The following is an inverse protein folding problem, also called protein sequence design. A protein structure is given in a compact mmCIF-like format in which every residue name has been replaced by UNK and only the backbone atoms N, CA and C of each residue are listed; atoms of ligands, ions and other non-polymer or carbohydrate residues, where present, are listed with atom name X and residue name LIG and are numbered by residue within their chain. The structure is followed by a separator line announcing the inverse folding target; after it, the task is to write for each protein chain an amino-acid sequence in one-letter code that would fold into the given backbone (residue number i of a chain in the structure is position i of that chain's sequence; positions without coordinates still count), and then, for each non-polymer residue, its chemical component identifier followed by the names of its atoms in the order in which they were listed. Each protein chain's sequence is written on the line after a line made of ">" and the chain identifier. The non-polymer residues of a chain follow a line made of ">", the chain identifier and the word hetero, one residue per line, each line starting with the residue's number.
data_IF_200067430981
#
_entry.id   IF_200067430981
#
_cell.length_a   1.000
_cell.length_b   1.000
_cell.length_c   1.000
_cell.angle_alpha   90.00
_cell.angle_beta   90.00
_cell.angle_gamma   90.00
#
_symmetry.space_group_name_H-M   'P 1'
#
loop_
_entity.id
_entity.type
_entity.pdbx_description
1 polymer ?
#
# COMPACT_ATOMS: atom_id res chain seq x y z
N UNK A 1 8.86 0.57 -2.83
CA UNK A 1 8.63 1.76 -3.33
C UNK A 1 8.42 1.95 -4.64
N UNK A 2 7.28 2.80 -5.14
CA UNK A 2 6.85 3.39 -6.56
C UNK A 2 7.78 2.74 -7.24
N UNK A 3 9.63 3.55 -7.31
CA UNK A 3 10.45 2.50 -8.18
C UNK A 3 10.53 1.37 -8.12
N UNK A 4 11.00 0.53 -7.75
CA UNK A 4 10.90 -0.80 -7.24
C UNK A 4 10.04 -1.15 -8.59
N UNK A 5 8.33 -1.17 -8.22
CA UNK A 5 7.29 -1.59 -8.91
C UNK A 5 7.85 -1.05 -10.34
N UNK A 6 8.14 -0.07 -10.94
CA UNK A 6 8.22 0.70 -12.20
C UNK A 6 9.70 -0.27 -12.50
N UNK A 7 10.35 -0.70 -11.71
CA UNK A 7 11.93 -1.29 -12.20
C UNK A 7 11.16 -2.80 -12.47
N UNK A 8 10.40 -3.73 -11.58
CA UNK A 8 9.84 -5.02 -12.04
C UNK A 8 9.04 -4.84 -13.15
N UNK A 9 7.94 -3.87 -13.84
CA UNK A 9 7.47 -3.41 -14.74
C UNK A 9 8.12 -3.53 -15.93
N UNK A 10 9.25 -2.67 -15.78
CA UNK A 10 10.52 -2.34 -16.58
C UNK A 10 10.65 -3.68 -17.63
N UNK A 11 11.31 -4.41 -16.70
CA UNK A 11 11.97 -5.76 -16.55
C UNK A 11 10.89 -6.46 -16.88
N UNK A 12 9.66 -6.42 -17.22
CA UNK A 12 8.49 -7.43 -17.61
C UNK A 12 8.20 -8.22 -16.55
N UNK A 13 8.30 -8.44 -15.47
CA UNK A 13 7.97 -8.91 -14.57
C UNK A 13 5.76 -9.55 -14.56
N UNK A 14 5.41 -10.11 -14.73
CA UNK A 14 4.27 -10.31 -14.56
C UNK A 14 3.89 -9.52 -16.10
N UNK A 15 4.03 -9.85 -17.92
CA UNK A 15 3.42 -10.07 -18.96
C UNK A 15 4.01 -11.43 -19.77
N UNK A 16 3.05 -12.40 -19.94
CA UNK A 16 2.84 -13.52 -20.78
C UNK A 16 4.12 -13.74 -22.05
N UNK A 17 4.23 -12.49 -22.22
CA UNK A 17 5.40 -11.97 -23.24
C UNK A 17 6.94 -12.11 -23.05
N UNK A 18 6.96 -12.28 -22.12
CA UNK A 18 8.19 -11.95 -21.38
C UNK A 18 9.48 -12.95 -21.26
N UNK A 19 10.46 -13.45 -21.47
CA UNK A 19 11.21 -14.39 -21.35
C UNK A 19 12.02 -14.82 -20.22
N UNK A 20 11.65 -15.64 -18.71
CA UNK A 20 12.54 -15.21 -17.77
C UNK A 20 13.64 -15.73 -17.73
N UNK A 21 14.75 -15.69 -18.88
CA UNK A 21 16.06 -15.81 -19.32
C UNK A 21 16.32 -14.40 -19.93
N UNK A 22 15.50 -13.64 -20.68
CA UNK A 22 15.98 -12.31 -20.51
C UNK A 22 16.29 -11.81 -19.30
N UNK A 23 15.15 -11.54 -18.72
CA UNK A 23 15.11 -10.94 -17.38
C UNK A 23 16.59 -11.56 -16.51
N UNK A 24 16.19 -12.52 -16.29
CA UNK A 24 17.36 -13.25 -15.66
C UNK A 24 19.29 -12.17 -16.35
N UNK A 25 19.22 -12.19 -17.02
CA UNK A 25 20.52 -11.63 -17.70
C UNK A 25 20.72 -10.73 -18.07
N UNK A 26 19.36 -9.45 -17.54
CA UNK A 26 19.38 -8.21 -17.07
C UNK A 26 19.39 -7.77 -15.74
N UNK A 27 19.14 -8.72 -14.74
CA UNK A 27 19.51 -8.89 -13.52
C UNK A 27 21.13 -9.37 -13.33
N UNK A 28 21.61 -10.01 -14.10
CA UNK A 28 23.06 -10.39 -13.91
C UNK A 28 23.99 -8.86 -14.47
N UNK A 29 23.55 -8.76 -15.25
CA UNK A 29 24.33 -7.40 -16.41
C UNK A 29 24.17 -6.31 -15.43
N UNK A 30 23.07 -6.19 -14.61
CA UNK A 30 23.16 -4.53 -13.73
C UNK A 30 23.76 -4.62 -12.88
N UNK A 31 23.36 -5.64 -11.94
CA UNK A 31 24.55 -6.11 -10.57
C UNK A 31 25.78 -6.47 -10.90
N UNK A 32 26.46 -6.66 -12.31
CA UNK A 32 27.69 -6.34 -12.45
C UNK A 32 28.17 -5.61 -12.69
N UNK A 33 27.44 -4.81 -13.58
CA UNK A 33 28.15 -3.35 -14.04
C UNK A 33 27.79 -2.53 -12.31
N UNK A 34 26.90 -2.58 -11.90
CA UNK A 34 26.95 -1.60 -10.63
C UNK A 34 27.80 -2.06 -9.80
N UNK A 35 28.57 -3.57 -9.71
CA UNK A 35 29.51 -4.05 -8.76
C UNK A 35 31.09 -3.72 -9.29
N UNK A 36 31.08 -3.57 -10.38
CA UNK A 36 32.43 -2.91 -11.67
C UNK A 36 32.30 -1.62 -11.10
N UNK A 37 31.59 -0.71 -11.47
CA UNK A 37 31.40 0.52 -11.03
C UNK A 37 31.82 1.17 -9.58
N UNK A 38 31.27 0.41 -8.74
CA UNK A 38 31.78 0.95 -7.44
C UNK A 38 32.66 0.53 -7.19
N UNK A 39 33.61 -0.41 -7.67
CA UNK A 39 34.95 -0.84 -7.27
C UNK A 39 35.89 0.09 -8.01
N UNK A 40 35.65 0.45 -9.29
CA UNK A 40 36.20 1.98 -10.16
C UNK A 40 36.47 2.95 -9.33
N UNK A 41 35.28 3.40 -8.92
CA UNK A 41 34.55 5.10 -8.15
C UNK A 41 35.66 4.60 -6.95
N UNK A 42 35.57 3.54 -6.10
CA UNK A 42 36.49 3.10 -5.04
C UNK A 42 38.02 3.62 -4.57
N UNK A 43 38.32 3.19 -6.12
CA UNK A 43 39.84 3.04 -6.27
C UNK A 43 40.39 4.43 -6.63
N UNK A 44 39.79 5.09 -7.64
CA UNK A 44 39.45 6.32 -8.29
C UNK A 44 39.63 7.67 -7.66
N UNK A 45 38.51 7.71 -6.05
CA UNK A 45 38.00 8.87 -5.61
C UNK A 45 38.16 7.99 -3.84
N UNK A 46 38.20 7.13 -3.58
CA UNK A 46 37.95 6.72 -2.09
C UNK A 46 38.82 7.49 -1.26
N UNK A 47 40.26 7.74 -1.87
CA UNK A 47 40.63 9.15 -0.52
C UNK A 47 40.34 10.30 -0.37
N UNK A 48 39.37 10.47 -1.66
CA UNK A 48 38.48 12.13 -1.10
C UNK A 48 37.16 12.15 -0.21
N UNK A 49 37.10 11.18 -0.28
CA UNK A 49 35.61 10.48 0.66
C UNK A 49 35.41 10.89 2.28
N UNK A 50 36.28 10.85 2.98
CA UNK A 50 36.60 10.96 4.09
C UNK A 50 36.98 12.65 4.58
N UNK A 51 37.81 13.09 3.74
CA UNK A 51 38.55 14.47 3.30
C UNK A 51 37.85 15.41 3.21
N UNK A 52 36.84 15.68 2.27
CA UNK A 52 35.07 16.20 1.55
C UNK A 52 34.17 15.77 2.00
N UNK A 53 33.68 14.93 2.65
CA UNK A 53 32.88 14.24 3.43
C UNK A 53 31.68 14.94 2.98
N UNK A 54 31.01 16.12 3.44
CA UNK A 54 30.23 16.97 3.41
C UNK A 54 29.66 17.42 1.77
N UNK A 55 30.92 17.63 1.36
CA UNK A 55 30.54 17.87 -0.52
C UNK A 55 29.90 16.65 -1.22
N UNK A 56 30.83 15.57 -0.74
CA UNK A 56 30.54 13.91 -1.30
C UNK A 56 28.89 13.42 -1.02
N UNK A 57 28.60 13.65 0.31
CA UNK A 57 27.34 13.58 0.69
C UNK A 57 26.47 14.36 -0.28
N UNK A 58 26.47 15.34 -0.52
CA UNK A 58 25.66 16.34 -1.13
C UNK A 58 25.51 15.85 -2.36
N UNK A 59 26.73 15.36 -2.78
CA UNK A 59 27.01 14.69 -4.79
C UNK A 59 26.24 13.39 -4.37
N UNK A 60 26.18 12.33 -3.03
CA UNK A 60 25.73 11.32 -3.24
C UNK A 60 24.18 11.28 -3.28
N UNK A 61 24.17 12.15 -2.52
CA UNK A 61 22.20 12.41 -2.50
C UNK A 61 21.71 12.96 -3.90
N UNK A 62 22.23 13.59 -4.32
CA UNK A 62 21.71 14.63 -5.72
C UNK A 62 21.68 13.01 -6.87
N UNK A 63 22.85 12.31 -6.79
CA UNK A 63 23.55 11.31 -7.57
C UNK A 63 22.35 10.30 -7.39
N UNK A 64 21.92 9.87 -6.36
CA UNK A 64 20.94 9.09 -6.21
C UNK A 64 19.64 9.44 -6.52
N UNK A 65 19.07 10.73 -6.32
CA UNK A 65 18.08 11.19 -6.39
C UNK A 65 17.68 11.51 -8.20
N UNK A 66 18.93 12.06 -9.08
CA UNK A 66 18.93 11.65 -10.44
C UNK A 66 18.62 10.11 -10.66
N UNK A 67 19.49 8.84 -10.29
CA UNK A 67 19.24 7.42 -10.53
C UNK A 67 17.91 7.27 -10.38
N UNK A 68 16.93 7.29 -8.79
CA UNK A 68 15.41 7.25 -8.85
C UNK A 68 14.97 8.24 -9.99
N UNK A 69 14.95 9.13 -9.90
CA UNK A 69 14.07 9.74 -11.40
C UNK A 69 14.19 9.02 -12.62
N UNK A 70 15.25 8.97 -13.41
CA UNK A 70 15.55 8.09 -14.25
C UNK A 70 14.71 6.79 -13.94
N UNK A 71 14.93 5.96 -13.23
CA UNK A 71 14.49 4.77 -13.22
C UNK A 71 12.10 4.64 -13.19
N UNK A 72 11.71 6.02 -12.24
CA UNK A 72 10.24 6.15 -12.37
C UNK A 72 9.99 6.56 -13.54
N UNK A 73 10.68 7.57 -14.07
CA UNK A 73 10.07 8.90 -15.43
C UNK A 73 10.65 8.49 -16.75
N UNK A 74 11.70 7.65 -16.74
CA UNK A 74 12.46 7.42 -18.42
C UNK A 74 12.50 5.80 -18.54
N UNK A 75 12.38 4.78 -17.41
CA UNK A 75 12.23 3.38 -17.86
C UNK A 75 11.08 2.94 -18.06
N UNK A 76 9.91 3.34 -17.54
CA UNK A 76 8.25 2.82 -17.91
C UNK A 76 8.10 3.43 -19.29
N UNK A 77 8.65 4.39 -19.96
CA UNK A 77 8.46 5.12 -21.07
C UNK A 77 9.29 4.53 -22.45
N UNK A 78 10.34 3.63 -22.34
CA UNK A 78 11.43 3.35 -22.97
C UNK A 78 12.06 1.47 -22.29
N UNK A 79 10.86 0.72 -22.83
CA UNK A 79 11.32 -0.79 -22.11
C UNK A 79 12.19 -1.59 -22.81
N UNK A 80 12.01 -0.96 -24.51
CA UNK A 80 13.42 -1.25 -25.06
C UNK A 80 15.06 -1.17 -24.54
N UNK A 81 14.75 -0.42 -23.69
CA UNK A 81 16.33 0.32 -23.63
C UNK A 81 16.25 -0.10 -22.08
N UNK A 82 15.68 -0.73 -21.07
CA UNK A 82 15.76 -1.07 -19.78
C UNK A 82 16.98 -1.60 -19.18
N UNK A 83 17.54 -2.59 -19.98
CA UNK A 83 18.59 -3.14 -19.67
C UNK A 83 19.85 -2.39 -19.74
N UNK A 84 19.95 -0.97 -20.54
CA UNK A 84 20.82 -0.18 -20.47
C UNK A 84 20.74 0.74 -19.78
N UNK A 85 19.09 1.76 -19.32
CA UNK A 85 18.68 2.06 -18.26
C UNK A 85 19.22 1.84 -16.84
N UNK A 86 18.99 0.32 -16.81
CA UNK A 86 19.35 -0.07 -15.49
C UNK A 86 20.39 -0.60 -15.07
N UNK A 87 21.73 -1.17 -16.51
CA UNK A 87 22.58 -0.70 -15.66
C UNK A 87 23.40 0.80 -15.35
N UNK A 88 22.52 1.83 -16.06
CA UNK A 88 23.77 2.85 -15.74
C UNK A 88 22.57 3.54 -14.57
N UNK A 89 21.51 2.74 -13.91
CA UNK A 89 21.11 3.81 -12.49
C UNK A 89 21.42 2.97 -11.62
N UNK A 90 21.89 1.96 -11.71
CA UNK A 90 22.57 0.98 -10.76
C UNK A 90 24.10 1.04 -10.55
N UNK A 91 24.77 1.64 -11.43
CA UNK A 91 25.88 1.77 -11.38
C UNK A 91 25.85 2.96 -10.58
N UNK A 92 24.91 3.89 -10.51
CA UNK A 92 25.24 5.34 -10.28
C UNK A 92 24.62 5.12 -8.67
N UNK A 93 23.53 3.89 -8.04
CA UNK A 93 23.11 3.78 -7.01
C UNK A 93 24.22 3.44 -6.45
N UNK A 94 24.97 2.38 -7.13
CA UNK A 94 26.40 1.43 -6.56
C UNK A 94 27.39 2.48 -5.85
N UNK A 95 27.69 3.44 -6.99
CA UNK A 95 28.78 4.94 -6.58
C UNK A 95 28.08 5.44 -5.19
N UNK A 96 26.96 5.87 -5.02
CA UNK A 96 26.12 6.51 -4.20
C UNK A 96 26.07 5.75 -2.47
N UNK A 97 26.75 4.44 -3.00
CA UNK A 97 26.34 3.86 -1.72
C UNK A 97 27.73 3.53 -0.64
N UNK A 98 29.18 4.26 -1.68
CA UNK A 98 30.23 3.63 -1.60
C UNK A 98 30.06 5.25 -0.81
N UNK A 99 30.02 6.28 -2.01
CA UNK A 99 30.53 7.76 -1.32
C UNK A 99 29.28 7.97 0.00
N UNK A 100 28.52 7.66 0.21
CA UNK A 100 27.27 7.49 1.47
C UNK A 100 27.76 6.78 2.72
N UNK A 101 28.42 5.52 2.30
CA UNK A 101 28.78 4.57 3.45
C UNK A 101 30.34 5.45 4.06
N UNK A 102 31.07 5.60 3.13
CA UNK A 102 32.33 6.31 3.54
C UNK A 102 32.31 7.81 4.12
N UNK A 103 31.26 8.80 3.99
CA UNK A 103 30.85 9.66 4.44
C UNK A 103 30.46 9.98 5.19
N UNK A 104 29.06 8.86 6.39
CA UNK A 104 28.79 8.34 7.14
C UNK A 104 29.68 7.69 7.95
N UNK A 105 30.52 7.24 7.46
CA UNK A 105 31.95 6.72 8.70
C UNK A 105 32.31 7.97 9.33
N UNK A 106 32.91 8.87 8.58
CA UNK A 106 33.35 10.07 8.34
C UNK A 106 32.94 10.98 9.48
N UNK A 107 31.52 11.21 9.30
CA UNK A 107 30.61 12.01 9.85
C UNK A 107 30.57 11.19 11.62
N UNK A 108 30.46 9.50 11.60
CA UNK A 108 30.43 9.26 12.70
C UNK A 108 31.58 9.61 14.06
N UNK A 109 32.42 9.27 13.25
CA UNK A 109 33.50 8.93 13.43
C UNK A 109 33.80 10.41 14.37
N UNK A 110 33.39 11.76 13.51
CA UNK A 110 33.33 12.97 14.17
C UNK A 110 32.11 13.28 15.67
N UNK A 111 31.53 12.44 15.32
CA UNK A 111 30.71 12.60 16.58
C UNK A 111 30.73 11.43 17.61
N UNK A 112 31.76 10.53 17.58
CA UNK A 112 32.36 10.16 18.86
C UNK A 112 33.29 10.58 19.38
N UNK A 113 32.85 10.64 20.63
CA UNK A 113 33.60 10.99 21.86
C UNK A 113 35.06 10.05 22.16
N UNK A 114 36.28 11.10 21.96
CA UNK A 114 37.20 9.95 21.99
C UNK A 114 38.00 9.13 21.61
N UNK A 115 36.97 8.90 20.75
CA UNK A 115 37.12 8.41 18.98
C UNK A 115 36.58 6.72 19.48
N UNK A 116 35.69 6.96 20.48
CA UNK A 116 34.78 5.31 20.85
C UNK A 116 33.49 5.58 19.71
N UNK A 117 33.79 5.29 18.77
CA UNK A 117 32.69 4.66 17.93
C UNK A 117 31.35 4.04 18.16
N UNK A 118 31.85 2.85 19.61
CA UNK A 118 30.76 1.86 20.11
C UNK A 118 29.80 3.08 20.92
N UNK A 119 30.22 4.25 21.19
CA UNK A 119 29.27 5.27 21.83
C UNK A 119 28.00 5.33 20.99
N UNK A 120 28.62 5.90 19.94
CA UNK A 120 27.39 6.59 18.38
C UNK A 120 26.78 5.63 18.17
N UNK A 121 27.13 3.99 18.39
CA UNK A 121 26.32 3.18 17.81
C UNK A 121 25.25 2.75 19.02
N UNK A 122 25.60 2.59 20.07
CA UNK A 122 24.71 2.57 21.55
C UNK A 122 23.54 3.68 21.30
N UNK A 123 23.94 5.11 20.83
CA UNK A 123 23.02 5.96 20.87
C UNK A 123 21.88 6.41 19.78
N UNK A 124 22.37 5.35 18.78
CA UNK A 124 21.53 4.91 17.39
C UNK A 124 20.24 3.65 18.08
N UNK A 125 21.09 2.75 18.65
CA UNK A 125 20.62 1.40 19.61
C UNK A 125 19.02 1.79 20.31
N UNK A 126 19.78 2.94 21.24
CA UNK A 126 19.04 3.20 21.90
C UNK A 126 17.87 4.08 21.72
N UNK A 127 18.05 5.21 20.60
CA UNK A 127 16.90 5.93 20.02
C UNK A 127 16.50 5.07 19.12
N UNK A 128 16.72 3.75 18.59
CA UNK A 128 15.74 2.88 17.91
C UNK A 128 15.08 1.97 19.00
N UNK A 129 15.59 1.33 19.90
CA UNK A 129 14.55 0.98 21.23
C UNK A 129 13.76 1.71 22.06
N UNK A 130 13.97 2.78 22.42
CA UNK A 130 12.44 4.02 22.95
C UNK A 130 11.83 4.40 21.65
N UNK A 131 12.15 4.36 20.29
CA UNK A 131 11.06 4.45 19.62
C UNK A 131 9.97 3.24 19.29
N UNK A 132 10.52 1.62 19.41
CA UNK A 132 9.79 0.43 19.94
C UNK A 132 9.11 0.49 20.73
N UNK A 133 9.74 0.97 21.84
CA UNK A 133 8.96 1.40 22.68
C UNK A 133 7.74 2.56 23.08
N UNK A 134 7.89 3.42 22.75
CA UNK A 134 6.87 4.61 22.15
C UNK A 134 5.49 3.91 20.84
N UNK A 135 6.36 3.28 20.35
CA UNK A 135 5.17 2.89 19.12
C UNK A 135 4.40 1.85 20.12
N UNK A 136 4.82 0.58 20.63
CA UNK A 136 4.04 -0.54 21.52
C UNK A 136 2.98 0.36 22.25
N UNK A 137 3.81 1.00 23.05
CA UNK A 137 2.75 2.32 24.06
C UNK A 137 1.79 2.60 23.55
N UNK A 138 1.75 3.51 22.26
CA UNK A 138 1.04 3.60 21.45
C UNK A 138 -0.03 2.83 21.34
N UNK A 139 0.21 1.54 20.77
CA UNK A 139 -0.82 0.98 20.32
C UNK A 139 -1.58 0.08 21.34
N UNK A 140 -1.11 0.08 22.89
CA UNK A 140 -1.70 -0.21 23.57
C UNK A 140 -2.88 0.76 24.47
N UNK A 141 -1.84 2.10 24.10
CA UNK A 141 -2.93 3.14 24.44
C UNK A 141 -4.52 2.78 23.53
N UNK A 142 -4.05 3.40 22.57
CA UNK A 142 -5.22 3.18 21.83
C UNK A 142 -6.26 1.55 21.91
N UNK A 143 -5.91 0.89 21.78
CA UNK A 143 -6.55 -0.67 22.28
C UNK A 143 -7.59 -0.73 23.20
N UNK A 144 -6.58 0.08 24.46
CA UNK A 144 -7.00 0.30 25.73
C UNK A 144 -8.80 1.61 25.23
N UNK A 145 -8.82 2.21 24.41
CA UNK A 145 -9.62 2.81 24.17
C UNK A 145 -11.21 2.31 23.64
N UNK A 146 -11.91 2.48 24.46
CA UNK A 146 -13.46 1.62 24.33
C UNK A 146 -14.23 2.58 23.64
N UNK A 147 -13.97 2.80 22.15
CA UNK A 147 -14.73 3.79 21.02
C UNK A 147 -16.47 3.28 21.05
N UNK A 148 -17.71 4.09 21.18
CA UNK A 148 -18.86 3.85 20.95
C UNK A 148 -19.25 4.04 19.89
N UNK A 149 -18.61 4.75 18.85
CA UNK A 149 -19.01 4.87 17.49
C UNK A 149 -18.66 3.85 16.47
N UNK A 150 -19.38 3.27 15.49
CA UNK A 150 -19.00 2.65 14.90
C UNK A 150 -18.04 2.99 13.94
N UNK A 151 -17.14 2.88 13.66
CA UNK A 151 -16.23 2.78 12.03
C UNK A 151 -16.42 1.74 11.44
N UNK A 152 -15.86 1.93 10.09
CA UNK A 152 -16.54 0.54 8.76
C UNK A 152 -15.53 -0.82 9.64
N UNK A 153 -14.47 -1.06 9.95
CA UNK A 153 -14.15 -2.25 10.90
C UNK A 153 -15.07 -2.90 11.91
N UNK A 154 -15.66 -2.10 12.80
CA UNK A 154 -16.22 -2.45 14.22
C UNK A 154 -17.66 -2.57 13.81
N UNK A 155 -18.32 -1.97 12.86
CA UNK A 155 -19.45 -2.66 12.31
C UNK A 155 -19.65 -3.69 11.70
N UNK A 156 -18.28 -3.83 10.67
CA UNK A 156 -18.46 -5.38 10.07
C UNK A 156 -18.31 -6.55 11.58
N UNK A 157 -17.47 -6.11 11.95
CA UNK A 157 -17.24 -7.05 13.02
C UNK A 157 -18.44 -6.88 14.01
N UNK A 158 -19.16 -6.58 13.90
CA UNK A 158 -20.39 -6.45 14.83
C UNK A 158 -21.41 -7.34 14.16
N UNK A 159 -21.52 -6.90 12.43
CA UNK A 159 -22.24 -7.93 11.62
C UNK A 159 -22.08 -9.17 11.32
N UNK A 160 -20.87 -9.53 11.19
CA UNK A 160 -20.29 -11.07 11.38
C UNK A 160 -20.61 -11.94 12.46
N UNK A 161 -20.62 -11.43 13.53
CA UNK A 161 -21.11 -11.92 14.50
C UNK A 161 -22.99 -11.98 14.97
N UNK A 162 -23.46 -10.80 14.54
CA UNK A 162 -24.91 -11.05 14.16
C UNK A 162 -25.55 -11.89 13.32
N UNK A 163 -24.92 -12.27 11.71
CA UNK A 163 -25.26 -12.88 11.03
C UNK A 163 -24.74 -14.45 11.48
N UNK A 164 -23.88 -14.77 12.31
CA UNK A 164 -23.35 -16.19 12.38
C UNK A 164 -24.21 -16.57 13.87
N UNK A 165 -24.23 -15.84 14.51
CA UNK A 165 -24.49 -16.06 15.91
C UNK A 165 -26.02 -15.31 16.44
N UNK A 166 -26.79 -14.30 15.86
CA UNK A 166 -27.82 -13.73 15.78
C UNK A 166 -27.61 -12.72 16.82
N UNK A 167 -26.46 -12.62 17.96
CA UNK A 167 -26.38 -12.13 18.58
C UNK A 167 -25.12 -10.45 18.49
N UNK A 168 -25.89 -9.32 18.92
CA UNK A 168 -24.56 -8.04 18.55
C UNK A 168 -23.45 -7.83 19.70
N UNK A 169 -22.39 -8.38 19.56
CA UNK A 169 -21.09 -7.71 20.39
C UNK A 169 -21.20 -6.58 21.11
N UNK A 170 -20.89 -5.99 22.31
CA UNK A 170 -20.90 -5.08 23.17
C UNK A 170 -19.91 -4.12 22.57
N UNK A 171 -19.83 -2.76 22.71
CA UNK A 171 -18.59 -2.48 22.49
C UNK A 171 -16.90 -3.23 22.77
N UNK A 172 -17.24 -3.19 23.73
CA UNK A 172 -15.63 -3.60 24.62
C UNK A 172 -15.40 -4.98 23.68
N UNK A 173 -16.36 -5.80 23.43
CA UNK A 173 -16.24 -7.18 22.83
C UNK A 173 -15.81 -6.90 21.49
N UNK A 174 -15.94 -6.15 20.76
CA UNK A 174 -15.63 -5.38 19.20
C UNK A 174 -14.61 -4.84 19.45
N UNK A 175 -14.20 -4.28 20.50
CA UNK A 175 -13.05 -3.35 20.61
C UNK A 175 -11.65 -4.62 21.07
N UNK A 176 -11.97 -5.31 21.81
CA UNK A 176 -10.69 -6.55 21.24
C UNK A 176 -10.63 -7.45 20.23
N UNK A 177 -11.08 -7.51 19.51
CA UNK A 177 -11.64 -7.87 17.80
C UNK A 177 -10.79 -6.92 16.81
N UNK A 178 -11.11 -5.93 17.20
CA UNK A 178 -10.48 -4.56 16.49
C UNK A 178 -8.92 -4.72 16.40
N UNK A 179 -8.52 -4.64 14.66
CA UNK A 179 -7.20 -4.24 14.56
C UNK A 179 -6.64 -2.94 14.34
N UNK A 180 -6.23 -2.43 14.89
CA UNK A 180 -5.46 -1.31 15.07
C UNK A 180 -4.41 -1.12 14.51
N UNK A 181 -3.77 -2.01 13.75
CA UNK A 181 -2.30 -1.97 12.91
C UNK A 181 -2.58 -1.64 11.84
N UNK A 182 -2.21 -2.69 10.38
CA UNK A 182 -2.33 -2.63 9.23
C UNK A 182 -3.03 -3.72 8.99
N UNK A 183 -3.78 -3.45 7.85
CA UNK A 183 -4.29 -4.22 7.62
C UNK A 183 -6.28 -4.07 8.11
N UNK A 184 -7.04 -4.55 7.13
CA UNK A 184 -8.65 -4.64 7.92
C UNK A 184 -8.65 -6.22 8.56
N UNK A 185 -9.57 -6.30 10.29
CA UNK A 185 -9.92 -7.03 9.87
C UNK A 185 -10.96 -8.53 9.31
N UNK A 186 -12.13 -7.62 9.19
CA UNK A 186 -13.00 -8.29 8.37
C UNK A 186 -13.53 -7.63 6.97
N UNK A 187 -13.58 -8.04 5.68
CA UNK A 187 -14.06 -7.02 4.66
C UNK A 187 -14.84 -7.87 4.05
N UNK A 188 -16.12 -7.11 3.01
CA UNK A 188 -16.81 -7.02 2.12
C UNK A 188 -16.53 -8.30 0.96
N UNK A 189 -16.97 -9.00 0.64
CA UNK A 189 -16.51 -9.73 -0.88
C UNK A 189 -16.48 -8.23 -1.94
N UNK A 190 -17.01 -7.91 -1.78
CA UNK A 190 -17.24 -6.57 -2.78
C UNK A 190 -17.51 -5.27 -2.20
N UNK A 191 -16.66 -4.46 -2.71
CA UNK A 191 -15.80 -2.82 -2.55
C UNK A 191 -17.90 -2.62 -2.72
N UNK A 192 -17.77 -1.90 -1.59
CA UNK A 192 -19.44 -0.99 -1.34
C UNK A 192 -18.64 0.38 -1.22
N UNK A 193 -19.65 1.29 -1.88
CA UNK A 193 -19.42 2.86 -2.17
C UNK A 193 -21.13 3.40 -1.82
N UNK A 194 -21.08 4.27 -0.38
CA UNK A 194 -21.87 5.17 -0.22
C UNK A 194 -22.13 6.42 -0.38
N UNK A 195 -23.12 6.99 -0.69
CA UNK A 195 -23.38 8.14 -1.30
C UNK A 195 -23.54 8.99 -3.25
N UNK A 196 -23.17 7.56 -3.91
CA UNK A 196 -23.08 7.32 -5.27
C UNK A 196 -24.20 8.88 -5.82
N UNK A 197 -23.88 9.23 -7.25
CA UNK A 197 -24.45 10.15 -7.55
C UNK A 197 -25.46 9.64 -8.25
N UNK A 198 -26.72 9.78 -8.70
CA UNK A 198 -27.94 9.39 -9.45
C UNK A 198 -27.70 9.59 -10.57
N UNK A 199 -26.47 10.38 -11.01
CA UNK A 199 -26.18 10.45 -12.31
C UNK A 199 -25.24 9.46 -12.99
N UNK A 200 -24.65 8.71 -11.96
CA UNK A 200 -23.36 7.68 -12.11
C UNK A 200 -24.35 6.34 -12.46
N UNK A 201 -25.72 6.20 -12.03
CA UNK A 201 -26.49 5.34 -12.28
C UNK A 201 -27.12 5.33 -13.64
N UNK A 202 -27.72 6.52 -14.12
CA UNK A 202 -28.28 6.82 -15.60
C UNK A 202 -27.18 6.82 -16.63
N UNK A 203 -25.49 6.52 -16.13
CA UNK A 203 -24.42 6.51 -16.95
C UNK A 203 -24.19 4.91 -17.32
N UNK A 204 -24.83 4.06 -16.21
CA UNK A 204 -24.62 3.01 -16.44
C UNK A 204 -25.55 2.24 -17.04
N UNK A 205 -26.79 2.36 -16.14
CA UNK A 205 -27.91 1.99 -16.95
C UNK A 205 -28.49 2.34 -18.21
N UNK A 206 -28.02 2.66 -18.95
CA UNK A 206 -28.55 3.33 -20.46
C UNK A 206 -30.06 2.84 -21.03
N UNK A 207 -30.06 1.51 -20.40
CA UNK A 207 -31.32 0.93 -20.82
C UNK A 207 -32.42 1.48 -20.13
N UNK A 208 -33.34 2.08 -20.56
CA UNK A 208 -34.74 2.73 -19.53
C UNK A 208 -35.44 1.31 -18.60
N UNK A 209 -35.31 0.43 -18.91
CA UNK A 209 -36.10 -0.82 -18.58
C UNK A 209 -35.10 -0.77 -17.09
N UNK A 210 -34.14 -1.27 -17.20
CA UNK A 210 -33.20 -2.04 -16.22
C UNK A 210 -33.46 -0.50 -15.12
N UNK A 211 -33.23 0.98 -15.01
CA UNK A 211 -33.32 1.80 -14.59
C UNK A 211 -35.15 2.03 -13.96
N UNK A 212 -36.04 1.69 -14.72
CA UNK A 212 -37.62 1.63 -13.97
C UNK A 212 -37.70 0.78 -13.26
N UNK A 213 -36.91 -0.97 -13.45
CA UNK A 213 -37.20 -1.91 -12.22
C UNK A 213 -36.10 -1.36 -11.23
N UNK A 214 -35.14 -0.45 -11.13
CA UNK A 214 -34.64 -0.51 -10.33
C UNK A 214 -35.53 0.42 -9.09
N UNK A 215 -36.23 1.65 -10.12
CA UNK A 215 -36.93 2.73 -9.79
C UNK A 215 -37.83 2.35 -8.94
N UNK A 216 -38.56 1.20 -9.46
CA UNK A 216 -39.98 0.20 -9.16
C UNK A 216 -39.35 -0.48 -7.47
N UNK A 217 -38.32 -0.85 -7.71
CA UNK A 217 -37.89 -1.71 -6.03
C UNK A 217 -37.90 -0.22 -4.98
N UNK A 218 -37.32 0.97 -5.14
CA UNK A 218 -37.31 2.08 -4.55
C UNK A 218 -38.94 1.70 -3.72
N UNK A 219 -38.24 1.68 -2.33
CA UNK A 219 -39.65 1.91 -1.48
C UNK A 219 -39.45 3.57 -0.91
N UNK A 220 -40.54 3.99 -1.31
CA UNK A 220 -40.16 5.79 -0.39
C UNK A 220 -40.02 5.60 1.02
N UNK A 221 -39.84 4.62 1.81
CA UNK A 221 -39.89 4.74 3.33
C UNK A 221 -38.38 4.48 3.32
N UNK A 222 -37.52 3.60 2.66
CA UNK A 222 -36.39 3.46 2.55
C UNK A 222 -35.57 4.56 1.65
N UNK A 223 -35.41 5.69 1.91
CA UNK A 223 -34.41 6.69 1.91
C UNK A 223 -33.23 6.72 1.14
N UNK A 224 -32.87 5.35 0.75
CA UNK A 224 -31.48 4.94 0.09
C UNK A 224 -32.18 3.77 -1.50
N UNK A 225 -31.32 3.95 -2.54
CA UNK A 225 -31.40 2.88 -3.07
C UNK A 225 -29.75 1.89 -3.27
N UNK A 226 -30.44 0.53 -3.58
CA UNK A 226 -29.21 -0.49 -3.66
C UNK A 226 -28.84 -0.83 -5.09
N UNK A 227 -27.82 -0.54 -5.58
CA UNK A 227 -27.70 -0.91 -6.74
C UNK A 227 -25.98 -1.34 -7.60
N UNK A 228 -26.16 -2.53 -8.22
CA UNK A 228 -25.15 -3.65 -8.15
C UNK A 228 -24.34 -3.01 -9.67
N UNK A 229 -23.26 -2.64 -9.61
CA UNK A 229 -22.46 -2.50 -10.80
C UNK A 229 -21.17 -3.59 -10.62
N UNK A 230 -20.63 -3.28 -12.21
CA UNK A 230 -19.51 -4.55 -12.44
C UNK A 230 -18.58 -4.78 -11.64
N UNK A 231 -18.22 -3.48 -10.31
CA UNK A 231 -16.74 -3.46 -9.78
C UNK A 231 -17.49 -3.56 -8.37
N UNK A 232 -18.48 -2.74 -7.81
CA UNK A 232 -18.98 -2.41 -6.72
C UNK A 232 -20.49 -2.34 -6.72
N UNK A 233 -20.66 -2.34 -5.22
CA UNK A 233 -22.25 -2.18 -5.17
C UNK A 233 -22.23 -0.89 -4.88
N UNK A 234 -22.97 0.06 -4.68
CA UNK A 234 -23.30 1.60 -4.81
C UNK A 234 -24.47 1.79 -4.01
N UNK A 235 -24.47 2.29 -2.82
CA UNK A 235 -25.85 2.67 -2.10
C UNK A 235 -26.21 4.45 -2.27
N UNK A 236 -27.32 4.73 -3.29
CA UNK A 236 -27.59 5.97 -3.74
C UNK A 236 -28.44 6.13 -2.37
N UNK A 237 -28.06 8.25 -1.63
CA UNK A 237 -29.10 8.22 -0.50
C UNK A 237 -29.78 9.34 -0.86
N UNK A 238 -30.71 9.30 -0.76
CA UNK A 238 -31.27 10.53 -0.48
C UNK A 238 -31.08 11.40 0.46
N UNK A 239 -31.64 12.87 -0.40
CA UNK A 239 -31.16 14.16 0.48
C UNK A 239 -31.94 13.95 2.08
N UNK A 240 -32.71 13.38 2.53
CA UNK A 240 -33.40 14.03 3.74
C UNK A 240 -33.00 12.46 4.86
N UNK A 241 -31.68 11.92 4.21
CA UNK A 241 -31.27 10.94 4.62
C UNK A 241 -30.32 11.13 6.17
N UNK A 242 -30.65 10.28 7.67
CA UNK A 242 -29.92 10.11 8.61
C UNK A 242 -28.94 9.50 9.00
N UNK A 243 -28.40 9.84 9.96
CA UNK A 243 -27.24 8.46 10.05
C UNK A 243 -27.45 7.29 9.89
N UNK A 244 -28.54 7.13 10.61
CA UNK A 244 -29.58 6.05 10.75
C UNK A 244 -29.85 5.07 9.03
N UNK A 245 -30.41 5.73 8.43
CA UNK A 245 -30.65 5.42 7.15
C UNK A 245 -29.11 4.78 6.29
N UNK A 246 -27.86 5.28 6.81
CA UNK A 246 -26.87 5.30 6.47
C UNK A 246 -26.58 3.99 6.58
N UNK A 247 -26.36 3.62 7.99
CA UNK A 247 -26.25 2.38 9.08
C UNK A 247 -27.01 1.01 8.21
N UNK A 248 -28.37 1.39 8.24
CA UNK A 248 -29.80 0.48 8.14
C UNK A 248 -29.19 0.08 6.02
N UNK A 249 -28.76 1.14 5.25
CA UNK A 249 -28.41 0.92 3.93
C UNK A 249 -27.20 -0.26 3.97
N UNK A 250 -26.34 0.12 4.60
CA UNK A 250 -24.69 -0.88 4.39
C UNK A 250 -25.34 -1.91 5.24
N UNK A 251 -26.31 -2.28 6.17
CA UNK A 251 -26.81 -3.59 6.58
C UNK A 251 -27.10 -4.36 5.85
N UNK A 252 -27.93 -3.73 4.53
CA UNK A 252 -28.84 -4.32 3.74
C UNK A 252 -27.78 -4.94 2.36
N UNK A 253 -26.88 -4.07 2.27
CA UNK A 253 -25.54 -4.43 1.47
C UNK A 253 -24.51 -5.51 2.09
N UNK A 254 -24.46 -5.86 3.17
CA UNK A 254 -23.89 -6.90 3.74
C UNK A 254 -24.59 -7.77 3.81
N UNK A 255 -25.95 -7.81 3.90
CA UNK A 255 -26.67 -9.06 4.57
C UNK A 255 -26.86 -9.61 2.77
N UNK A 256 -27.18 -9.12 1.76
CA UNK A 256 -27.13 -9.19 -0.02
C UNK A 256 -26.02 -9.53 0.04
N UNK A 257 -24.96 -9.26 0.08
CA UNK A 257 -23.44 -9.94 -0.25
C UNK A 257 -23.04 -11.43 0.62
N UNK A 258 -23.74 -11.27 1.75
CA UNK A 258 -23.64 -12.64 2.21
C UNK A 258 -24.29 -13.50 1.86
N UNK A 259 -25.99 -13.20 0.96
CA UNK A 259 -26.79 -14.60 0.63
C UNK A 259 -26.39 -14.74 -0.81
N UNK A 260 -25.49 -13.64 -1.56
CA UNK A 260 -24.49 -14.06 -3.07
C UNK A 260 -23.72 -14.89 -2.38
N UNK A 261 -22.78 -14.80 -1.49
CA UNK A 261 -21.53 -15.39 -1.16
C UNK A 261 -21.90 -16.63 -0.60
N UNK A 262 -23.18 -17.30 -0.13
CA UNK A 262 -23.79 -18.62 0.42
C UNK A 262 -24.59 -19.65 -0.60
N UNK A 263 -25.09 -18.34 -1.88
CA UNK A 263 -24.89 -19.26 -3.19
C UNK A 263 -24.35 -19.58 -3.91
N UNK A 264 -22.66 -18.31 -3.98
CA UNK A 264 -21.87 -18.57 -5.04
C UNK A 264 -21.04 -19.69 -4.40
N UNK A 265 -21.59 -20.48 -3.22
CA UNK A 265 -20.40 -21.97 -3.11
C UNK A 265 -20.94 -23.26 -3.87
N UNK A 266 -22.35 -22.97 -4.04
CA UNK A 266 -23.32 -23.96 -4.29
C UNK A 266 -24.03 -25.06 -5.82
N UNK A 267 -22.87 -23.94 -6.97
CA UNK A 267 -23.17 -24.43 -7.94
C UNK A 267 -22.08 -24.26 -8.97
N UNK A 268 -21.47 -25.24 -8.81
CA UNK A 268 -20.18 -26.06 -10.00
C UNK A 268 -19.64 -25.12 -10.96
N UNK A 269 -18.46 -25.06 -10.64
CA UNK A 269 -17.77 -24.58 -12.27
C UNK A 269 -16.66 -25.91 -11.85
N UNK A 270 -16.95 -26.89 -12.98
CA UNK A 270 -15.90 -27.78 -13.41
C UNK A 270 -15.44 -27.33 -14.90
N UNK A 271 -14.76 -26.34 -14.74
CA UNK A 271 -13.72 -26.31 -15.93
C UNK A 271 -13.28 -27.08 -16.25
N UNK A 272 -13.47 -28.45 -17.26
CA UNK A 272 -12.18 -29.07 -17.69
C UNK A 272 -11.30 -28.09 -18.74
#
# INVERSE_FOLDING_TARGET
>A
TLTTHAILKGVGVGSDAVNPLSATVTWVLKDGTGHLGRIMFAWWKGSELDIDSKKWRIRADILNDVAMGIDLFVLPYYPKAATYILCATTTMKAIVGVAGGATRSALTQHHAIRGNLADVAVLYGLFAFVTLVHIYANIKAVKAVCLRTFNEARYLIALEEYFKSGMMLSPQQVNKLERVTVGQTVSLTARVKIGCSVRELTEFYRNCYDLENLIACFDSRDKFLLAETRHYVGVYLHFTVKPLDIIKSYFYVASYLQDKSQLRDRYWEIQN
#
